data_IF_416028065949
#
_entry.id   IF_416028065949
#
_cell.length_a   1.000
_cell.length_b   1.000
_cell.length_c   1.000
_cell.angle_alpha   90.00
_cell.angle_beta   90.00
_cell.angle_gamma   90.00
#
_symmetry.space_group_name_H-M   'P 1'
#
loop_
_entity.id
_entity.type
_entity.pdbx_description
1 polymer ?
#
# COMPACT_ATOMS: atom_id res chain seq x y z
N UNK A 1 -36.40 19.98 -30.08
CA UNK A 1 -35.27 20.27 -30.14
C UNK A 1 -34.65 18.96 -29.38
N UNK A 2 -33.65 18.12 -29.89
CA UNK A 2 -33.37 17.10 -28.94
C UNK A 2 -32.57 17.62 -28.20
N UNK A 3 -32.25 17.43 -27.50
CA UNK A 3 -31.17 17.58 -25.75
C UNK A 3 -30.13 17.17 -26.50
N UNK A 4 -28.97 17.88 -26.81
CA UNK A 4 -27.54 17.32 -27.81
C UNK A 4 -27.00 16.50 -26.18
N UNK A 5 -26.85 14.73 -27.44
CA UNK A 5 -26.32 14.09 -26.61
C UNK A 5 -25.15 14.08 -25.68
N UNK A 6 -24.66 14.05 -24.66
CA UNK A 6 -23.15 14.42 -24.00
C UNK A 6 -22.55 12.94 -24.57
N UNK A 7 -21.51 12.79 -24.78
CA UNK A 7 -20.14 12.16 -25.26
C UNK A 7 -19.56 11.88 -24.46
N UNK A 8 -19.94 10.36 -24.12
CA UNK A 8 -19.23 9.76 -22.90
C UNK A 8 -17.24 9.90 -23.00
N UNK A 9 -16.89 11.18 -22.26
CA UNK A 9 -15.55 10.51 -21.71
C UNK A 9 -14.86 9.24 -21.51
N UNK A 10 -13.53 9.33 -22.11
CA UNK A 10 -13.04 7.73 -21.42
C UNK A 10 -11.77 7.90 -21.03
N UNK A 11 -11.32 7.69 -20.26
CA UNK A 11 -9.83 7.49 -19.46
C UNK A 11 -8.52 6.78 -20.27
N UNK A 12 -7.95 7.53 -21.37
CA UNK A 12 -7.21 6.75 -21.81
C UNK A 12 -6.05 6.37 -21.38
N UNK A 13 -5.23 5.06 -21.79
CA UNK A 13 -4.22 4.34 -21.19
C UNK A 13 -2.89 5.41 -20.52
N UNK A 14 -2.79 5.98 -21.40
CA UNK A 14 -1.45 7.20 -21.41
C UNK A 14 -1.94 8.27 -19.85
N UNK A 15 -3.46 8.30 -19.45
CA UNK A 15 -3.74 9.32 -18.38
C UNK A 15 -3.45 7.97 -16.92
N UNK A 16 -3.56 6.50 -17.27
CA UNK A 16 -3.70 5.71 -16.21
C UNK A 16 -2.20 5.58 -16.04
N UNK A 17 -1.33 5.96 -16.95
CA UNK A 17 0.27 5.56 -16.64
C UNK A 17 0.92 6.58 -15.76
N UNK A 18 0.25 7.94 -16.60
CA UNK A 18 0.40 9.20 -15.99
C UNK A 18 0.03 9.24 -14.30
N UNK A 19 -0.78 8.60 -14.06
CA UNK A 19 -1.29 8.35 -12.65
C UNK A 19 -0.19 7.93 -11.72
N UNK A 20 0.12 6.60 -12.48
CA UNK A 20 1.22 5.83 -12.08
C UNK A 20 2.14 6.24 -11.98
N UNK A 21 3.34 7.21 -12.45
CA UNK A 21 3.97 7.87 -12.66
C UNK A 21 3.75 8.84 -11.58
N UNK A 22 2.79 9.66 -11.43
CA UNK A 22 2.95 10.57 -10.15
C UNK A 22 2.84 9.85 -9.02
N UNK A 23 2.52 8.94 -9.00
CA UNK A 23 1.92 8.15 -7.66
C UNK A 23 3.66 7.37 -7.30
N UNK A 24 4.43 7.38 -8.12
CA UNK A 24 5.64 7.07 -8.20
C UNK A 24 6.38 7.88 -7.51
N UNK A 25 6.49 9.31 -8.08
CA UNK A 25 7.06 10.36 -8.14
C UNK A 25 7.19 11.06 -6.78
N UNK A 26 5.49 10.45 -6.10
CA UNK A 26 5.37 11.48 -4.61
C UNK A 26 6.06 10.14 -3.87
N UNK A 27 6.24 9.03 -4.03
CA UNK A 27 6.42 8.19 -2.78
C UNK A 27 7.64 7.28 -3.12
N UNK A 28 8.48 7.18 -4.47
CA UNK A 28 9.69 6.80 -4.14
C UNK A 28 11.22 7.26 -3.25
N UNK A 29 10.84 8.47 -2.64
CA UNK A 29 11.82 9.17 -1.54
C UNK A 29 11.44 8.63 -0.41
N UNK A 30 12.32 7.67 0.07
CA UNK A 30 12.03 7.23 1.33
C UNK A 30 13.02 8.31 2.42
N UNK A 31 13.66 9.25 2.31
CA UNK A 31 13.96 10.10 3.23
C UNK A 31 13.06 11.58 3.71
N UNK A 32 11.77 11.62 2.82
CA UNK A 32 10.98 12.28 3.48
C UNK A 32 10.20 11.85 4.45
N UNK A 33 9.44 13.25 5.06
CA UNK A 33 8.95 13.05 6.34
C UNK A 33 7.43 12.22 6.35
N UNK A 34 7.30 12.18 4.67
CA UNK A 34 6.12 11.60 4.35
C UNK A 34 6.62 10.35 3.23
N UNK A 35 5.58 9.55 3.07
CA UNK A 35 5.30 8.87 1.74
C UNK A 35 4.67 7.17 1.94
N UNK A 36 5.19 6.58 1.15
CA UNK A 36 4.42 4.98 0.97
C UNK A 36 4.29 4.04 2.17
N UNK A 37 3.51 3.68 2.96
CA UNK A 37 4.12 2.41 3.86
C UNK A 37 3.01 1.15 4.09
N UNK A 38 3.46 0.49 4.65
CA UNK A 38 2.37 -1.19 4.97
C UNK A 38 2.08 -0.55 6.12
N UNK A 39 0.94 -0.65 6.45
CA UNK A 39 0.56 -0.70 7.71
C UNK A 39 -0.32 -2.11 7.80
N UNK A 40 0.38 -2.79 9.60
CA UNK A 40 -0.88 -3.61 10.00
C UNK A 40 -1.83 -3.51 10.90
N UNK A 41 -2.89 -3.92 11.20
CA UNK A 41 -3.42 -3.32 12.45
C UNK A 41 -4.32 -5.05 12.93
N UNK A 42 -5.01 -4.59 13.73
CA UNK A 42 -5.49 -5.88 15.23
C UNK A 42 -6.91 -5.75 14.11
N UNK A 43 -7.93 -5.04 13.44
CA UNK A 43 -8.89 -4.75 12.85
C UNK A 43 -10.02 -4.54 14.18
N UNK A 44 -11.15 -4.87 14.28
CA UNK A 44 -12.14 -4.75 14.69
C UNK A 44 -11.65 -5.34 16.59
N UNK A 45 -11.77 -4.71 17.50
CA UNK A 45 -11.20 -5.27 18.76
C UNK A 45 -11.95 -6.70 19.04
N UNK A 46 -13.24 -7.16 18.48
CA UNK A 46 -14.02 -8.51 19.11
C UNK A 46 -13.87 -9.18 17.93
N UNK A 47 -12.80 -9.11 16.75
CA UNK A 47 -12.55 -9.88 15.59
C UNK A 47 -13.52 -9.57 14.22
N UNK A 48 -13.22 -10.63 13.33
CA UNK A 48 -14.22 -11.04 12.46
C UNK A 48 -15.64 -11.51 12.75
N UNK A 49 -16.58 -11.23 12.40
CA UNK A 49 -17.93 -11.96 12.33
C UNK A 49 -17.77 -13.53 12.69
N UNK A 50 -18.08 -14.46 13.44
CA UNK A 50 -17.45 -16.04 13.20
C UNK A 50 -18.76 -16.34 12.53
N UNK A 51 -18.35 -17.45 11.35
CA UNK A 51 -19.09 -18.61 10.57
C UNK A 51 -18.33 -19.52 10.55
N UNK A 52 -19.71 -20.66 10.99
CA UNK A 52 -19.81 -21.40 11.66
C UNK A 52 -18.67 -21.99 12.63
N UNK A 53 -17.85 -21.38 13.46
CA UNK A 53 -17.19 -21.13 14.56
C UNK A 53 -15.74 -20.45 14.11
N UNK A 54 -15.71 -19.84 12.88
CA UNK A 54 -14.22 -19.49 12.44
C UNK A 54 -14.68 -18.14 11.99
N UNK A 55 -13.59 -17.39 12.44
CA UNK A 55 -13.33 -15.91 11.87
C UNK A 55 -13.71 -15.37 10.27
N UNK A 56 -14.74 -15.32 9.79
CA UNK A 56 -15.35 -14.75 8.15
C UNK A 56 -14.56 -13.24 8.20
N UNK A 57 -12.88 -13.42 7.17
CA UNK A 57 -12.69 -11.82 7.04
C UNK A 57 -14.33 -11.20 5.75
N UNK A 58 -14.40 -10.03 6.20
CA UNK A 58 -15.18 -9.34 5.19
C UNK A 58 -14.49 -9.05 3.94
N UNK A 59 -15.02 -9.06 2.82
CA UNK A 59 -14.96 -7.98 1.66
C UNK A 59 -14.23 -6.91 2.02
N UNK A 60 -12.88 -6.25 1.24
CA UNK A 60 -12.77 -4.85 1.67
C UNK A 60 -14.21 -4.22 0.62
N UNK A 61 -13.65 -2.99 1.16
CA UNK A 61 -15.13 -1.62 0.91
C UNK A 61 -14.27 -0.23 0.51
N UNK A 62 -15.13 0.11 -0.51
CA UNK A 62 -14.50 2.18 -0.75
C UNK A 62 -14.67 2.50 0.39
N UNK A 63 -15.09 2.38 1.13
CA UNK A 63 -15.68 3.77 2.40
C UNK A 63 -14.58 3.73 2.61
N UNK A 64 -13.83 2.35 2.80
CA UNK A 64 -13.03 2.34 4.31
C UNK A 64 -11.96 3.32 4.15
N UNK A 65 -11.69 4.11 4.59
CA UNK A 65 -10.23 5.35 4.24
C UNK A 65 -9.27 5.07 5.59
N UNK A 66 -9.72 4.18 6.67
CA UNK A 66 -8.33 3.91 8.30
C UNK A 66 -8.16 2.35 8.09
N UNK A 67 -7.64 2.11 8.40
CA UNK A 67 -7.54 0.69 9.17
C UNK A 67 -8.00 0.75 10.60
N UNK A 68 -8.27 -0.49 11.12
CA UNK A 68 -8.96 -0.54 12.36
C UNK A 68 -8.00 -1.03 13.22
N UNK A 69 -7.34 -0.37 14.72
CA UNK A 69 -6.37 0.07 15.48
C UNK A 69 -5.62 -0.41 15.18
N UNK A 70 -3.93 0.27 14.01
CA UNK A 70 -3.01 0.22 13.21
C UNK A 70 -2.21 -0.43 14.42
N UNK A 71 -1.51 -0.99 13.83
CA UNK A 71 -0.45 -1.51 14.89
C UNK A 71 0.88 -1.31 14.54
N UNK A 72 1.69 -1.07 13.40
CA UNK A 72 2.49 -0.14 13.22
C UNK A 72 2.82 -0.23 11.69
N UNK A 73 3.48 0.60 11.26
CA UNK A 73 3.69 1.64 9.75
C UNK A 73 5.23 0.62 9.34
N UNK A 74 5.27 0.16 8.33
CA UNK A 74 6.38 -0.32 7.59
C UNK A 74 6.96 0.73 6.59
N UNK A 75 8.16 1.42 6.08
CA UNK A 75 8.24 1.69 4.18
C UNK A 75 8.16 0.90 3.53
N UNK A 76 7.81 0.48 2.37
CA UNK A 76 8.06 -0.33 1.31
C UNK A 76 9.91 -0.53 0.90
N UNK A 77 9.65 -1.57 0.76
CA UNK A 77 11.61 -2.30 0.69
C UNK A 77 11.76 -1.87 -1.48
N UNK A 78 10.67 -2.24 -1.89
CA UNK A 78 10.53 -2.15 -3.46
C UNK A 78 9.44 -1.48 -3.96
N UNK A 79 9.27 -0.65 -4.79
CA UNK A 79 8.02 0.07 -5.21
C UNK A 79 8.62 0.19 -6.89
N UNK A 80 8.70 -0.62 -7.99
CA UNK A 80 8.89 -0.61 -9.31
C UNK A 80 7.97 -0.64 -10.72
N UNK A 81 7.79 -0.11 -11.74
CA UNK A 81 6.91 -0.40 -12.63
C UNK A 81 7.08 -1.61 -13.20
N UNK A 82 5.85 -2.16 -13.59
CA UNK A 82 5.92 -3.44 -13.84
C UNK A 82 4.99 -3.58 -15.08
N UNK A 83 4.95 -4.65 -15.97
CA UNK A 83 4.00 -5.13 -17.12
C UNK A 83 3.90 -6.33 -16.95
N UNK A 84 2.61 -7.07 -16.98
CA UNK A 84 2.59 -8.94 -16.97
C UNK A 84 2.95 -9.01 -18.22
N UNK A 85 3.31 -10.35 -17.78
CA UNK A 85 3.75 -11.06 -18.92
C UNK A 85 4.09 -12.57 -19.00
N UNK A 86 4.14 -13.90 -19.43
CA UNK A 86 4.39 -15.16 -18.58
C UNK A 86 6.21 -15.31 -18.05
N UNK A 87 7.18 -14.81 -18.45
CA UNK A 87 7.63 -14.87 -18.70
C UNK A 87 8.69 -14.23 -17.40
N UNK A 88 8.04 -13.15 -16.79
CA UNK A 88 7.65 -12.39 -15.29
C UNK A 88 8.46 -13.30 -14.40
N UNK A 89 9.73 -12.68 -13.49
CA UNK A 89 10.18 -13.04 -12.48
C UNK A 89 9.41 -12.74 -11.06
N UNK A 90 8.05 -12.01 -11.15
CA UNK A 90 7.45 -12.06 -10.28
C UNK A 90 6.19 -12.11 -9.92
N UNK A 91 5.59 -13.39 -9.01
CA UNK A 91 4.23 -13.42 -8.92
C UNK A 91 3.17 -12.86 -8.25
N UNK A 92 2.36 -11.94 -8.49
CA UNK A 92 1.82 -11.36 -7.48
C UNK A 92 0.43 -11.44 -7.98
N UNK A 93 -0.72 -12.19 -7.30
CA UNK A 93 -2.36 -12.08 -7.70
C UNK A 93 -2.33 -13.71 -8.69
N UNK A 94 -1.52 -14.54 -8.65
CA UNK A 94 -1.33 -15.52 -9.75
C UNK A 94 -1.19 -14.86 -11.40
N UNK A 95 -0.40 -13.87 -11.44
CA UNK A 95 -0.11 -13.41 -12.64
C UNK A 95 1.87 -13.27 -12.19
N UNK A 96 2.26 -13.34 -13.63
CA UNK A 96 3.80 -12.60 -13.66
C UNK A 96 3.81 -11.55 -14.09
N UNK A 97 4.91 -10.62 -13.54
CA UNK A 97 5.39 -9.26 -14.04
C UNK A 97 6.51 -9.10 -14.17
N UNK A 98 7.22 -8.83 -14.80
CA UNK A 98 8.30 -8.22 -15.30
C UNK A 98 8.66 -6.59 -15.01
N UNK A 99 9.69 -6.22 -13.79
CA UNK A 99 10.36 -5.14 -13.94
C UNK A 99 10.73 -4.25 -14.67
N UNK A 100 9.79 -3.01 -14.98
CA UNK A 100 10.74 -2.24 -16.11
C UNK A 100 11.86 -1.53 -15.67
N UNK A 101 13.33 -1.62 -15.90
CA UNK A 101 14.29 -1.14 -15.47
C UNK A 101 15.38 0.30 -16.36
N UNK A 102 15.82 1.11 -16.12
CA UNK A 102 16.26 2.06 -17.04
C UNK A 102 17.18 2.82 -16.18
N UNK A 103 18.05 3.53 -16.50
CA UNK A 103 19.33 4.02 -16.11
C UNK A 103 19.56 5.33 -15.00
N UNK A 104 18.06 6.06 -15.98
CA UNK A 104 17.47 6.96 -15.27
C UNK A 104 15.93 7.05 -15.16
N UNK A 105 15.24 7.90 -14.00
CA UNK A 105 13.93 8.12 -13.77
C UNK A 105 13.11 8.72 -15.25
N UNK A 106 13.49 9.60 -15.73
CA UNK A 106 13.30 10.15 -17.43
C UNK A 106 13.00 8.93 -18.40
N UNK A 107 14.14 8.02 -18.07
CA UNK A 107 13.95 6.50 -19.30
C UNK A 107 13.21 5.36 -18.77
N UNK A 108 12.70 5.69 -17.37
CA UNK A 108 11.87 4.82 -16.66
C UNK A 108 10.61 5.04 -17.12
N UNK A 109 10.64 6.31 -16.95
CA UNK A 109 8.86 6.81 -17.36
C UNK A 109 8.62 6.93 -18.73
N UNK A 110 9.64 7.36 -19.59
CA UNK A 110 9.40 6.86 -21.35
C UNK A 110 9.20 5.45 -21.27
N UNK A 111 9.92 4.18 -20.87
CA UNK A 111 9.69 2.86 -20.93
C UNK A 111 8.40 2.86 -20.29
N UNK A 112 7.87 3.04 -19.30
CA UNK A 112 6.21 3.01 -18.84
C UNK A 112 5.47 3.13 -19.41
N UNK A 113 5.28 4.85 -20.31
CA UNK A 113 4.45 5.38 -21.06
C UNK A 113 4.75 4.61 -22.57
N UNK A 114 5.73 4.16 -23.27
CA UNK A 114 6.09 2.77 -24.48
C UNK A 114 4.85 1.75 -23.86
N UNK A 115 5.38 1.25 -22.96
CA UNK A 115 4.66 -0.15 -22.47
C UNK A 115 3.43 0.03 -21.76
N UNK A 116 2.80 0.82 -21.75
CA UNK A 116 1.26 1.27 -20.82
C UNK A 116 1.15 0.73 -19.67
N UNK A 117 2.31 0.31 -19.26
CA UNK A 117 2.49 -0.02 -17.77
C UNK A 117 2.08 1.14 -16.79
N UNK A 118 0.54 1.07 -15.90
CA UNK A 118 -0.30 1.37 -15.27
C UNK A 118 -0.44 0.74 -14.13
N UNK A 119 1.00 0.04 -13.93
CA UNK A 119 1.19 -0.85 -12.49
C UNK A 119 2.63 -0.68 -12.18
N UNK A 120 1.78 -0.94 -10.83
CA UNK A 120 3.15 -0.84 -9.62
C UNK A 120 3.74 -1.66 -8.63
N UNK A 121 4.35 -2.89 -8.80
CA UNK A 121 4.99 -3.10 -7.99
C UNK A 121 5.51 -3.11 -6.75
N UNK A 122 4.69 -3.19 -5.40
CA UNK A 122 5.26 -3.20 -3.73
C UNK A 122 5.54 -3.66 -3.04
N UNK A 123 7.08 -4.24 -2.72
CA UNK A 123 7.33 -4.81 -1.20
C UNK A 123 7.65 -4.17 -0.33
N UNK A 124 6.93 -5.02 0.62
CA UNK A 124 7.43 -4.48 2.18
C UNK A 124 7.49 -5.77 3.10
N UNK A 125 8.69 -5.63 3.90
CA UNK A 125 9.36 -6.52 4.90
C UNK A 125 9.09 -6.15 5.99
N UNK A 126 8.46 -7.13 6.70
CA UNK A 126 8.41 -7.31 8.36
C UNK A 126 9.30 -7.94 8.62
N UNK A 127 10.74 -7.76 9.41
CA UNK A 127 11.74 -8.46 9.44
C UNK A 127 11.33 -9.40 11.14
N UNK A 128 12.30 -10.40 11.42
CA UNK A 128 11.54 -11.61 12.29
C UNK A 128 11.48 -10.67 14.16
N UNK A 129 12.21 -9.86 14.11
CA UNK A 129 12.33 -8.68 15.21
C UNK A 129 11.17 -7.82 15.42
N UNK A 130 10.37 -7.25 14.12
CA UNK A 130 9.01 -6.41 14.05
C UNK A 130 7.99 -6.81 14.49
N UNK A 131 6.88 -6.18 15.15
CA UNK A 131 5.94 -6.31 15.31
C UNK A 131 5.45 -7.76 15.92
N UNK A 132 6.63 -8.15 17.04
CA UNK A 132 6.41 -9.98 17.07
C UNK A 132 4.94 -9.73 18.29
N UNK A 133 4.87 -11.02 17.88
CA UNK A 133 3.52 -11.71 18.98
C UNK A 133 2.35 -10.66 18.36
N UNK A 134 2.39 -9.81 17.62
CA UNK A 134 1.01 -8.61 17.24
C UNK A 134 0.25 -9.84 16.26
N UNK A 135 -1.34 -9.84 16.55
CA UNK A 135 -2.11 -10.40 15.63
C UNK A 135 -2.56 -9.44 15.03
N UNK A 136 -2.64 -9.25 13.79
CA UNK A 136 -3.53 -8.66 12.44
C UNK A 136 -4.75 -9.36 11.42
N UNK A 137 -4.97 -8.52 11.39
CA UNK A 137 -6.30 -9.07 10.64
C UNK A 137 -6.57 -8.09 9.62
N UNK A 138 -6.05 -7.25 9.78
CA UNK A 138 -5.98 -5.94 8.48
C UNK A 138 -4.29 -5.52 8.13
N UNK A 139 -4.44 -5.86 6.11
CA UNK A 139 -3.06 -5.27 5.85
C UNK A 139 -3.65 -3.86 5.13
N UNK A 140 -2.52 -2.71 4.93
CA UNK A 140 -3.16 -1.89 4.03
C UNK A 140 -2.08 -1.20 3.53
N UNK A 141 -1.87 -0.40 2.61
CA UNK A 141 -0.77 0.85 2.13
C UNK A 141 -1.34 2.04 1.81
N UNK A 142 -0.70 3.04 2.94
CA UNK A 142 -1.16 4.43 3.12
C UNK A 142 0.11 4.79 1.98
N UNK A 143 -0.45 6.19 1.10
CA UNK A 143 0.39 6.74 0.14
C UNK A 143 0.41 8.10 1.00
N UNK A 144 1.66 8.98 0.79
CA UNK A 144 1.40 10.57 1.20
C UNK A 144 1.77 10.53 2.46
N UNK A 145 1.49 9.10 3.40
CA UNK A 145 1.05 9.07 5.03
C UNK A 145 2.68 10.14 5.84
N UNK A 146 1.77 11.22 7.03
CA UNK A 146 2.94 11.70 6.97
C UNK A 146 3.30 11.78 8.85
N UNK A 147 5.22 11.21 8.96
CA UNK A 147 5.60 11.08 10.23
C UNK A 147 5.12 12.25 11.44
N UNK A 148 5.02 12.10 12.44
CA UNK A 148 5.58 13.64 13.32
C UNK A 148 7.18 13.33 13.60
N UNK A 149 7.53 14.63 13.04
CA UNK A 149 9.06 14.83 13.10
C UNK A 149 9.33 15.37 14.37
N UNK A 150 8.55 15.55 15.43
CA UNK A 150 8.84 16.23 16.43
C UNK A 150 9.24 14.41 17.79
N UNK A 151 8.35 13.46 17.09
CA UNK A 151 8.53 12.24 17.71
C UNK A 151 9.45 11.65 17.26
N UNK A 152 9.71 10.95 15.92
CA UNK A 152 10.59 10.31 15.11
C UNK A 152 11.46 11.21 14.66
N UNK A 153 12.33 11.37 15.26
CA UNK A 153 13.37 12.36 14.66
C UNK A 153 14.37 11.62 14.01
N UNK A 154 14.69 10.45 13.88
CA UNK A 154 15.17 9.58 13.35
C UNK A 154 14.58 9.35 11.66
N UNK A 155 13.47 9.48 11.31
CA UNK A 155 12.73 9.55 10.28
C UNK A 155 13.32 9.33 9.38
N UNK A 156 14.38 10.01 8.60
CA UNK A 156 15.03 9.56 7.37
C UNK A 156 15.72 8.22 6.79
N UNK A 157 15.58 7.80 7.92
CA UNK A 157 16.63 6.26 7.46
C UNK A 157 15.70 5.18 8.41
N UNK A 158 15.00 5.59 9.31
CA UNK A 158 14.23 4.83 10.13
C UNK A 158 13.02 4.10 9.05
N UNK A 159 12.84 3.12 9.41
CA UNK A 159 11.85 2.11 8.46
C UNK A 159 10.59 1.52 9.13
N UNK A 160 10.45 1.48 10.61
CA UNK A 160 9.06 1.00 10.90
C UNK A 160 9.07 2.06 11.78
N UNK A 161 8.19 2.62 11.92
CA UNK A 161 6.80 3.64 12.90
C UNK A 161 5.75 2.84 13.73
N UNK A 162 5.85 3.51 14.80
CA UNK A 162 4.58 3.11 15.97
C UNK A 162 3.83 3.75 15.24
N UNK A 163 2.19 3.87 15.99
CA UNK A 163 1.12 4.64 15.12
C UNK A 163 1.02 5.66 16.22
N UNK A 164 1.66 6.07 17.57
CA UNK A 164 1.98 7.13 17.96
C UNK A 164 2.75 8.18 17.05
N UNK A 165 3.57 7.28 16.16
CA UNK A 165 4.73 8.45 15.70
C UNK A 165 4.53 9.04 14.27
N UNK A 166 3.10 8.69 13.70
CA UNK A 166 2.51 9.07 12.70
C UNK A 166 1.18 10.75 13.19
N UNK A 167 0.94 11.10 11.99
CA UNK A 167 0.51 12.44 12.08
C UNK A 167 -1.23 12.07 11.87
N UNK A 168 -1.94 12.28 12.71
CA UNK A 168 -2.99 12.02 12.93
C UNK A 168 -4.15 13.12 13.97
N UNK A 169 -5.37 12.67 13.58
CA UNK A 169 -6.32 13.50 14.19
C UNK A 169 -7.80 12.83 14.57
N UNK A 170 -8.32 13.04 15.77
CA UNK A 170 -9.38 11.97 16.66
C UNK A 170 -8.39 11.13 17.39
N UNK A 171 -9.24 10.40 18.18
CA UNK A 171 -8.95 9.36 19.28
C UNK A 171 -9.28 8.57 19.07
N UNK A 172 -8.36 7.07 19.50
CA UNK A 172 -8.85 5.77 19.62
C UNK A 172 -10.25 5.52 20.01
N UNK A 173 -11.16 4.68 18.98
CA UNK A 173 -10.28 3.86 18.01
C UNK A 173 -10.57 4.75 16.22
N UNK A 174 -11.26 5.80 16.28
CA UNK A 174 -11.57 6.56 15.02
C UNK A 174 -10.34 7.06 14.85
N UNK A 175 -8.75 6.94 14.91
CA UNK A 175 -8.11 7.97 14.34
C UNK A 175 -8.25 7.93 12.92
N UNK A 176 -7.87 9.01 12.37
CA UNK A 176 -7.39 9.40 11.19
C UNK A 176 -6.55 10.05 10.76
N UNK A 177 -5.06 9.20 10.47
CA UNK A 177 -4.06 9.38 9.63
C UNK A 177 -4.10 10.43 8.98
N UNK A 178 -2.77 11.20 8.99
CA UNK A 178 -2.30 11.79 7.42
C UNK A 178 -1.98 11.77 6.79
N UNK A 179 -3.11 10.86 5.37
CA UNK A 179 -2.57 10.07 4.17
C UNK A 179 -3.26 9.57 3.70
N UNK A 180 -3.34 8.47 2.58
CA UNK A 180 -4.25 8.10 1.98
C UNK A 180 -4.52 6.07 1.79
N UNK A 181 -5.61 5.54 2.23
CA UNK A 181 -5.71 4.11 1.67
C UNK A 181 -5.99 3.98 1.02
N UNK A 182 -4.57 3.60 -0.05
CA UNK A 182 -4.80 3.32 -1.60
C UNK A 182 -5.80 2.05 -1.67
N UNK A 183 -5.04 0.67 -0.96
CA UNK A 183 -5.29 -0.49 -0.92
C UNK A 183 -5.56 -0.89 0.31
N UNK A 184 -6.40 -1.95 0.72
CA UNK A 184 -6.43 -2.96 2.07
C UNK A 184 -7.15 -4.36 1.52
N UNK A 185 -6.35 -4.92 2.67
CA UNK A 185 -7.21 -6.54 2.91
C UNK A 185 -7.40 -6.57 4.09
N UNK A 186 -8.25 -7.27 4.16
CA UNK A 186 -9.15 -8.08 5.24
C UNK A 186 -8.12 -9.90 5.47
N UNK A 187 -7.72 -10.54 6.50
CA UNK A 187 -7.66 -11.43 6.41
C UNK A 187 -8.02 -12.45 7.94
N UNK A 188 -7.59 -13.68 7.54
CA UNK A 188 -7.97 -14.29 8.97
C UNK A 188 -6.97 -13.82 9.86
N UNK A 189 -7.36 -14.10 11.32
CA UNK A 189 -6.12 -13.42 12.01
C UNK A 189 -4.87 -14.29 11.85
N UNK A 190 -3.62 -13.71 11.95
CA UNK A 190 -2.44 -13.92 11.60
C UNK A 190 -1.58 -13.09 12.73
N UNK A 191 -1.16 -14.01 13.86
CA UNK A 191 -0.08 -13.66 14.57
C UNK A 191 1.54 -13.63 14.21
N UNK A 192 1.89 -12.41 14.40
CA UNK A 192 3.33 -12.24 13.84
C UNK A 192 4.67 -13.11 14.10
N UNK A 193 4.76 -13.74 13.71
CA UNK A 193 6.16 -15.44 13.93
C UNK A 193 7.40 -14.12 14.77
N UNK A 194 7.89 -15.04 15.42
CA UNK A 194 9.28 -14.93 16.04
C UNK A 194 10.37 -15.00 15.26
N UNK A 195 10.48 -16.31 14.43
CA UNK A 195 11.15 -16.62 13.56
C UNK A 195 11.38 -16.20 12.22
N UNK A 196 10.14 -15.68 11.29
CA UNK A 196 10.26 -15.64 10.25
C UNK A 196 9.96 -14.08 9.83
N UNK A 197 10.55 -13.72 8.29
CA UNK A 197 10.30 -12.59 8.35
C UNK A 197 8.87 -12.81 7.19
N UNK A 198 8.40 -11.97 7.08
CA UNK A 198 6.71 -11.53 6.22
C UNK A 198 7.10 -10.81 5.09
N UNK A 199 6.92 -11.19 4.01
CA UNK A 199 6.85 -10.19 2.60
C UNK A 199 5.51 -10.29 2.48
N UNK A 200 5.47 -8.95 2.04
CA UNK A 200 3.78 -7.87 1.55
C UNK A 200 4.30 -7.75 0.09
N UNK A 201 3.61 -8.16 -0.38
CA UNK A 201 3.83 -7.96 -2.26
C UNK A 201 2.32 -7.69 -2.59
N UNK A 202 2.34 -6.19 -3.51
CA UNK A 202 1.14 -6.04 -4.06
C UNK A 202 1.21 -5.58 -5.46
N UNK A 203 0.33 -5.49 -6.54
CA UNK A 203 0.55 -5.29 -8.10
C UNK A 203 -0.33 -4.46 -7.91
N UNK A 204 -0.39 -2.89 -7.92
CA UNK A 204 -1.61 -1.98 -7.40
C UNK A 204 -1.80 -1.09 -9.57
N UNK A 205 -2.99 -1.14 -9.66
CA UNK A 205 -3.39 -0.89 -11.08
C UNK A 205 -3.74 0.80 -10.77
N UNK A 206 -3.26 1.56 -11.71
CA UNK A 206 -4.04 3.04 -11.77
C UNK A 206 -4.88 3.60 -13.06
#
# INVERSE_FOLDING_TARGET
MPLNEISLAISPYVARTGKAIQFYMNNKDKTLDKGLMLCIAEGPSGGWPLVEGTESAPIPTLDTKQLSLPIGFKRFKSLDFVISNTEGDLSVGGLNWTKLTAGTDEELYASAITNNSRWLYIEAELETSELVGETYRQVGLFSDLKIDTAIATDYATRQLFLPSEMIRTGTSPNYSYDGILEVYQNKYPVTRPVELKEIFTWVLEF
#
